data_IF_687362323865
#
_entry.id   IF_687362323865
#
_cell.length_a   1.000
_cell.length_b   1.000
_cell.length_c   1.000
_cell.angle_alpha   90.00
_cell.angle_beta   90.00
_cell.angle_gamma   90.00
#
_symmetry.space_group_name_H-M   'P 1'
#
loop_
_entity.id
_entity.type
_entity.pdbx_description
1 polymer ?
#
# COMPACT_ATOMS: atom_id res chain seq x y z
N UNK A 1 29.42 -45.45 -12.26
CA UNK A 1 28.41 -44.84 -12.43
C UNK A 1 27.41 -44.41 -11.80
N UNK A 2 27.73 -44.25 -10.73
CA UNK A 2 26.26 -43.72 -9.61
C UNK A 2 26.80 -42.07 -9.33
N UNK A 3 27.88 -42.04 -9.24
CA UNK A 3 28.03 -40.38 -8.45
C UNK A 3 28.08 -39.49 -9.16
N UNK A 4 27.98 -39.35 -10.63
CA UNK A 4 27.59 -38.29 -11.77
C UNK A 4 26.32 -37.58 -11.53
N UNK A 5 24.97 -38.63 -11.56
CA UNK A 5 24.08 -38.02 -11.58
C UNK A 5 23.38 -38.07 -10.14
N UNK A 6 23.99 -38.58 -9.13
CA UNK A 6 23.72 -37.97 -7.46
C UNK A 6 23.80 -36.17 -7.46
N UNK A 7 25.06 -36.16 -7.83
CA UNK A 7 25.53 -35.35 -7.64
C UNK A 7 25.06 -34.05 -8.53
N UNK A 8 24.28 -34.10 -10.02
CA UNK A 8 23.20 -33.45 -10.83
C UNK A 8 22.19 -33.06 -9.99
N UNK A 9 21.39 -34.03 -9.26
CA UNK A 9 20.19 -33.97 -8.93
C UNK A 9 20.01 -33.35 -7.41
N UNK A 10 21.71 -33.16 -6.78
CA UNK A 10 22.05 -32.58 -5.56
C UNK A 10 22.23 -30.98 -6.05
N UNK A 11 22.55 -30.72 -7.16
CA UNK A 11 22.60 -28.95 -8.01
C UNK A 11 21.69 -28.29 -8.00
N UNK A 12 20.78 -29.76 -8.32
CA UNK A 12 19.15 -29.48 -9.05
C UNK A 12 18.45 -28.98 -8.13
N UNK A 13 18.55 -30.00 -6.90
CA UNK A 13 17.40 -29.67 -5.75
C UNK A 13 17.83 -28.68 -4.95
N UNK A 14 19.18 -28.28 -5.19
CA UNK A 14 19.64 -26.67 -4.09
C UNK A 14 19.30 -25.31 -4.32
N UNK A 15 19.61 -25.88 -6.27
CA UNK A 15 18.74 -24.70 -6.99
C UNK A 15 17.30 -24.65 -6.95
N UNK A 16 16.76 -25.50 -6.87
CA UNK A 16 15.25 -25.35 -6.41
C UNK A 16 15.20 -24.44 -5.22
N UNK A 17 16.26 -25.34 -4.19
CA UNK A 17 15.58 -24.80 -3.01
C UNK A 17 15.73 -23.22 -2.43
N UNK A 18 17.25 -22.81 -3.01
CA UNK A 18 17.39 -21.78 -3.33
C UNK A 18 16.21 -20.50 -4.07
N UNK A 19 16.30 -20.98 -5.36
CA UNK A 19 14.87 -20.24 -5.97
C UNK A 19 13.49 -20.03 -5.20
N UNK A 20 12.96 -20.91 -4.19
CA UNK A 20 12.01 -21.16 -3.24
C UNK A 20 12.43 -20.16 -2.17
N UNK A 21 13.38 -19.85 -1.79
CA UNK A 21 13.72 -18.94 -0.20
C UNK A 21 13.30 -18.02 -0.65
N UNK A 22 14.36 -17.02 -1.94
CA UNK A 22 13.88 -16.54 -2.67
C UNK A 22 12.68 -16.04 -3.24
N UNK A 23 11.55 -16.58 -3.55
CA UNK A 23 10.51 -16.34 -3.96
C UNK A 23 9.50 -16.10 -2.38
N UNK A 24 9.85 -16.94 -1.47
CA UNK A 24 9.44 -16.53 -0.32
C UNK A 24 10.08 -15.44 0.80
N UNK A 25 10.87 -14.80 0.34
CA UNK A 25 11.39 -13.71 0.50
C UNK A 25 11.15 -12.53 0.13
N UNK A 26 10.28 -12.53 -1.33
CA UNK A 26 9.86 -11.87 -2.00
C UNK A 26 8.31 -11.47 -1.57
N UNK A 27 7.89 -12.87 -1.67
CA UNK A 27 6.30 -12.80 -1.38
C UNK A 27 6.43 -12.19 0.33
N UNK A 28 7.12 -12.79 0.89
CA UNK A 28 6.89 -11.36 2.61
C UNK A 28 7.13 -9.76 2.16
N UNK A 29 8.21 -8.99 1.70
CA UNK A 29 8.30 -8.21 0.95
C UNK A 29 7.21 -7.49 0.40
N UNK A 30 6.68 -8.07 -0.15
CA UNK A 30 5.40 -7.38 -0.95
C UNK A 30 4.06 -7.48 0.11
N UNK A 31 3.66 -8.42 1.05
CA UNK A 31 3.07 -8.05 1.63
C UNK A 31 3.34 -7.50 3.03
N UNK A 32 4.80 -7.53 3.59
CA UNK A 32 4.72 -6.06 3.88
C UNK A 32 4.97 -4.66 3.81
N UNK A 33 5.36 -4.43 2.27
CA UNK A 33 4.48 -3.56 1.61
C UNK A 33 3.38 -2.88 1.50
N UNK A 34 2.43 -3.93 1.18
CA UNK A 34 1.10 -3.56 1.27
C UNK A 34 0.55 -3.26 2.99
N UNK A 35 0.88 -3.86 3.55
CA UNK A 35 0.85 -3.88 5.40
C UNK A 35 0.82 -1.81 5.61
N UNK A 36 2.58 -1.60 5.07
CA UNK A 36 2.85 -0.34 5.55
C UNK A 36 1.97 0.56 4.69
N UNK A 37 1.89 0.58 3.31
CA UNK A 37 1.18 1.26 2.63
C UNK A 37 -0.67 1.90 2.95
N UNK A 38 -0.84 0.40 3.55
CA UNK A 38 -2.25 0.63 3.92
C UNK A 38 -2.31 1.42 5.82
N UNK A 39 -1.04 1.19 6.37
CA UNK A 39 -0.99 1.58 7.72
C UNK A 39 -0.87 3.44 7.57
N UNK A 40 0.31 3.65 6.70
CA UNK A 40 0.71 4.80 6.42
C UNK A 40 -0.37 5.90 5.78
N UNK A 41 -1.30 5.27 4.99
CA UNK A 41 -2.30 6.40 4.40
C UNK A 41 -3.47 6.61 5.17
N UNK A 42 -3.63 5.13 6.01
CA UNK A 42 -4.75 5.65 6.67
C UNK A 42 -4.05 6.34 8.07
N UNK A 43 -3.19 6.30 8.56
CA UNK A 43 -2.31 7.28 9.35
C UNK A 43 -2.43 8.78 9.14
N UNK A 44 -2.01 8.78 7.89
CA UNK A 44 -2.27 10.25 7.57
C UNK A 44 -4.00 10.70 7.31
N UNK A 45 -4.84 10.27 6.54
CA UNK A 45 -6.13 10.34 6.58
C UNK A 45 -6.57 10.67 8.08
N UNK A 46 -6.30 10.51 8.75
CA UNK A 46 -6.69 10.28 10.61
C UNK A 46 -6.32 11.30 10.91
N UNK A 47 -4.76 11.58 10.85
CA UNK A 47 -4.00 12.78 11.20
C UNK A 47 -4.84 13.99 10.18
N UNK A 48 -5.31 14.47 9.42
CA UNK A 48 -6.25 15.43 8.66
C UNK A 48 -7.30 15.31 9.50
N UNK A 49 -8.14 14.65 9.80
CA UNK A 49 -9.58 14.07 10.55
C UNK A 49 -9.45 14.99 11.88
N UNK A 50 -8.33 14.51 12.33
CA UNK A 50 -8.23 15.04 13.75
C UNK A 50 -7.62 16.73 13.86
N UNK A 51 -7.18 16.98 12.49
CA UNK A 51 -6.63 18.56 12.82
C UNK A 51 -8.17 19.25 12.51
N UNK A 52 -8.95 18.33 11.36
CA UNK A 52 -10.72 19.13 11.16
C UNK A 52 -11.30 19.51 12.24
N UNK A 53 -11.41 17.95 13.15
CA UNK A 53 -11.92 17.76 14.24
C UNK A 53 -11.67 18.98 15.86
N UNK A 54 -10.10 19.04 15.66
CA UNK A 54 -9.66 20.62 16.87
C UNK A 54 -10.03 21.46 16.44
N UNK A 55 -9.89 21.62 15.15
CA UNK A 55 -9.16 23.40 14.46
C UNK A 55 -7.97 23.24 13.94
N UNK A 56 -7.68 23.87 13.39
CA UNK A 56 -6.03 24.16 12.92
C UNK A 56 -5.11 24.93 13.88
N UNK A 57 -5.71 25.58 14.45
CA UNK A 57 -4.71 26.90 15.65
C UNK A 57 -5.02 25.63 16.49
N UNK A 58 -5.54 25.09 17.01
CA UNK A 58 -5.48 24.24 18.19
C UNK A 58 -4.56 23.14 18.45
N UNK A 59 -4.03 22.53 17.37
CA UNK A 59 -2.93 21.40 17.12
C UNK A 59 -1.64 21.50 17.14
N UNK A 60 -1.03 21.68 18.23
CA UNK A 60 0.19 21.50 18.68
C UNK A 60 1.27 20.78 17.48
N UNK A 61 2.43 21.16 17.23
CA UNK A 61 3.02 20.50 15.92
C UNK A 61 2.54 19.72 14.91
N UNK A 62 1.40 20.31 14.29
CA UNK A 62 0.53 19.99 13.37
C UNK A 62 1.36 19.76 11.76
N UNK A 63 2.05 20.45 11.51
CA UNK A 63 3.19 21.05 10.33
C UNK A 63 4.05 19.80 10.33
N UNK A 64 5.02 19.56 11.62
CA UNK A 64 5.95 18.40 11.52
C UNK A 64 5.51 17.12 11.64
N UNK A 65 4.58 16.99 11.93
CA UNK A 65 3.63 15.61 12.29
C UNK A 65 2.94 15.10 10.94
N UNK A 66 2.32 16.21 10.20
CA UNK A 66 1.61 16.10 8.74
C UNK A 66 2.54 16.27 7.59
N UNK A 67 3.97 16.59 8.30
CA UNK A 67 5.25 16.28 7.08
C UNK A 67 5.76 14.73 6.94
N UNK A 68 6.19 14.33 8.42
CA UNK A 68 6.51 13.26 9.18
C UNK A 68 5.38 11.97 8.43
N UNK A 69 4.32 11.98 8.25
CA UNK A 69 2.64 11.44 7.73
C UNK A 69 3.16 11.02 6.10
N UNK A 70 3.48 12.76 5.68
CA UNK A 70 3.34 12.02 4.14
C UNK A 70 4.22 11.88 3.73
N UNK A 71 5.96 12.47 4.10
CA UNK A 71 6.90 11.21 3.79
C UNK A 71 6.51 9.72 4.20
N UNK A 72 5.81 9.43 5.14
CA UNK A 72 5.97 8.02 5.43
C UNK A 72 5.15 7.16 4.38
N UNK A 73 3.92 7.77 3.83
CA UNK A 73 2.79 7.83 2.95
C UNK A 73 3.65 7.26 1.63
N UNK A 74 4.46 8.60 1.57
CA UNK A 74 5.11 8.32 0.12
C UNK A 74 6.08 7.29 -0.24
N UNK A 75 6.91 7.05 0.91
CA UNK A 75 8.04 5.93 0.76
C UNK A 75 7.05 4.96 0.96
N UNK A 76 6.09 4.72 1.66
CA UNK A 76 5.43 3.21 1.59
C UNK A 76 5.20 3.10 0.34
N UNK A 77 4.55 4.29 -0.64
CA UNK A 77 3.41 4.10 -1.94
C UNK A 77 4.55 3.57 -3.17
N UNK A 78 5.71 4.54 -2.81
CA UNK A 78 7.01 4.07 -3.74
C UNK A 78 7.74 2.16 -3.46
N UNK A 79 7.50 2.13 -2.20
CA UNK A 79 8.13 0.43 -2.13
C UNK A 79 6.96 -0.25 -2.51
N UNK A 80 5.87 0.15 -2.57
CA UNK A 80 4.48 -1.00 -3.23
C UNK A 80 4.40 -0.58 -4.14
N UNK A 81 4.40 0.35 -5.18
CA UNK A 81 5.02 0.38 -6.78
C UNK A 81 5.90 -0.67 -7.38
N UNK A 82 6.98 -0.75 -6.40
CA UNK A 82 7.71 -1.96 -7.03
C UNK A 82 7.83 -2.87 -6.47
N UNK A 83 7.11 -3.52 -5.86
CA UNK A 83 6.73 -4.93 -5.60
C UNK A 83 5.32 -5.25 -5.60
N UNK A 84 4.23 -4.33 -6.31
CA UNK A 84 2.88 -4.85 -6.34
C UNK A 84 3.02 -5.49 -7.61
N UNK A 85 2.10 -6.78 -7.17
CA UNK A 85 1.67 -7.25 -8.78
C UNK A 85 0.95 -6.58 -9.96
N UNK A 86 0.75 -6.69 -11.52
CA UNK A 86 0.36 -6.18 -12.40
C UNK A 86 -0.87 -5.65 -11.95
N UNK A 87 -2.22 -6.02 -11.71
CA UNK A 87 -3.29 -5.46 -11.23
C UNK A 87 -3.54 -4.61 -10.18
N UNK A 88 -2.34 -4.54 -9.36
CA UNK A 88 -2.48 -3.85 -7.67
C UNK A 88 -1.74 -2.44 -8.52
N UNK A 89 -0.78 -2.60 -9.47
CA UNK A 89 -0.10 -1.30 -9.63
C UNK A 89 -0.89 -0.83 -10.86
N UNK A 90 -1.69 -0.99 -11.79
CA UNK A 90 -2.60 -0.06 -12.46
C UNK A 90 -3.76 -0.05 -11.59
N UNK A 91 -4.28 -0.66 -10.16
CA UNK A 91 -5.40 0.18 -9.79
C UNK A 91 -4.68 1.22 -8.58
N UNK A 92 -3.30 1.17 -8.85
CA UNK A 92 -2.83 2.60 -7.70
C UNK A 92 -2.48 3.66 -8.45
N UNK A 93 -1.91 3.04 -9.86
CA UNK A 93 -2.00 3.97 -11.23
C UNK A 93 -3.21 4.91 -11.21
N UNK A 94 -4.47 4.00 -11.61
CA UNK A 94 -5.18 4.67 -12.46
C UNK A 94 -6.49 4.78 -11.69
N UNK A 95 -7.00 4.40 -10.15
CA UNK A 95 -7.64 4.56 -9.54
C UNK A 95 -7.54 5.36 -7.86
N UNK A 96 -6.32 5.04 -7.50
CA UNK A 96 -5.39 5.21 -6.43
C UNK A 96 -5.23 6.85 -6.51
N UNK A 97 -4.05 6.76 -7.52
CA UNK A 97 -3.73 8.23 -7.66
C UNK A 97 -4.70 9.09 -7.72
N UNK A 98 -5.58 9.11 -8.46
CA UNK A 98 -6.94 10.46 -8.98
C UNK A 98 -7.19 10.64 -7.83
N UNK A 99 -7.88 10.00 -7.50
CA UNK A 99 -8.29 10.00 -6.08
C UNK A 99 -7.53 10.77 -4.59
N UNK A 100 -6.09 10.63 -4.66
CA UNK A 100 -4.99 10.43 -3.60
C UNK A 100 -4.90 12.49 -4.15
N UNK A 101 -4.98 12.60 -5.63
CA UNK A 101 -4.48 14.11 -5.81
C UNK A 101 -6.22 14.81 -5.43
N UNK A 102 -6.87 14.34 -5.34
CA UNK A 102 -8.22 15.25 -5.87
C UNK A 102 -8.29 15.44 -3.86
N UNK A 103 -8.05 14.69 -3.35
CA UNK A 103 -8.36 14.80 -1.75
C UNK A 103 -6.82 15.79 -1.15
N UNK A 104 -5.90 15.47 -1.51
CA UNK A 104 -4.67 16.96 -1.50
C UNK A 104 -4.74 18.07 -1.98
N UNK A 105 -5.53 18.23 -3.46
CA UNK A 105 -6.13 19.47 -3.81
C UNK A 105 -6.62 20.09 -3.22
N UNK A 106 -8.31 19.84 -2.78
CA UNK A 106 -9.19 19.87 -1.89
C UNK A 106 -8.85 19.82 -0.43
N UNK A 107 -9.65 18.87 0.07
CA UNK A 107 -9.38 18.72 1.20
C UNK A 107 -7.98 19.31 2.40
N UNK A 108 -7.14 18.22 2.25
CA UNK A 108 -5.80 18.29 2.91
C UNK A 108 -5.57 20.21 2.43
N UNK A 109 -5.72 20.49 1.65
CA UNK A 109 -5.24 21.90 0.90
C UNK A 109 -6.26 22.91 1.81
N UNK A 110 -7.24 22.89 1.56
CA UNK A 110 -7.95 23.52 2.94
C UNK A 110 -8.09 24.08 3.92
N UNK A 111 -8.06 22.46 4.56
CA UNK A 111 -7.33 22.48 6.34
C UNK A 111 -6.32 23.04 6.71
N UNK A 112 -4.99 23.01 5.70
CA UNK A 112 -4.16 24.02 6.08
C UNK A 112 -4.02 24.86 5.77
N UNK A 113 -4.34 26.20 4.66
CA UNK A 113 -4.87 27.62 4.27
C UNK A 113 -5.82 28.34 5.13
N UNK A 114 -6.87 27.54 4.82
CA UNK A 114 -8.49 27.85 5.40
C UNK A 114 -8.33 27.86 6.92
N UNK A 115 -8.14 26.46 7.10
CA UNK A 115 -8.58 26.08 8.50
C UNK A 115 -10.23 25.12 8.48
N UNK A 116 -11.22 25.74 7.05
CA UNK A 116 -12.43 25.20 7.44
C UNK A 116 -12.52 24.43 5.93
N UNK A 117 -13.19 23.69 5.81
CA UNK A 117 -13.30 22.30 4.43
C UNK A 117 -14.78 22.59 3.92
N UNK A 118 -14.91 23.15 2.96
CA UNK A 118 -16.15 23.40 2.10
C UNK A 118 -17.08 21.79 1.42
N UNK A 119 -17.94 21.57 0.83
CA UNK A 119 -18.77 20.05 0.40
C UNK A 119 -17.93 19.48 -0.78
N UNK A 120 -16.92 20.55 -1.62
CA UNK A 120 -15.90 19.68 -2.47
C UNK A 120 -14.78 18.83 -1.71
N UNK A 121 -14.14 19.37 -0.63
CA UNK A 121 -13.24 19.15 0.64
C UNK A 121 -13.75 17.85 1.29
N UNK A 122 -15.10 18.07 1.37
CA UNK A 122 -15.39 16.85 2.50
C UNK A 122 -16.11 15.43 1.39
N UNK A 123 -16.67 15.83 0.26
CA UNK A 123 -16.90 14.43 -0.78
C UNK A 123 -15.41 14.11 -0.91
N UNK A 124 -14.24 14.65 -1.43
CA UNK A 124 -13.34 13.94 -1.71
C UNK A 124 -12.63 13.63 -0.45
N UNK A 125 -12.67 13.88 0.97
CA UNK A 125 -12.24 13.02 1.99
C UNK A 125 -12.81 11.75 2.09
N UNK A 126 -14.98 11.99 1.95
CA UNK A 126 -15.49 10.61 1.57
C UNK A 126 -14.72 9.71 0.70
N UNK A 127 -15.19 10.01 -0.57
CA UNK A 127 -14.33 9.17 -1.46
C UNK A 127 -13.36 8.43 -1.30
N UNK A 128 -11.87 9.28 -0.61
CA UNK A 128 -11.16 8.70 -0.46
C UNK A 128 -11.26 7.93 0.61
N UNK A 129 -11.82 7.82 1.45
CA UNK A 129 -11.93 6.93 2.75
C UNK A 129 -12.59 6.03 2.51
N UNK A 130 -13.62 5.87 1.50
CA UNK A 130 -14.06 4.89 0.98
C UNK A 130 -13.26 3.93 0.33
N UNK A 131 -12.74 4.51 -0.29
CA UNK A 131 -11.43 4.18 -1.37
C UNK A 131 -10.51 2.94 -0.49
N UNK A 132 -9.86 3.30 0.81
CA UNK A 132 -9.35 3.11 1.30
C UNK A 132 -9.58 2.05 2.73
N UNK A 133 -11.29 2.03 2.51
CA UNK A 133 -11.53 1.27 3.60
C UNK A 133 -12.34 -0.35 2.69
N UNK A 134 -12.83 -0.06 1.55
CA UNK A 134 -13.21 -0.69 0.67
C UNK A 134 -12.53 -1.28 -0.31
N UNK A 135 -12.52 -0.40 -1.44
CA UNK A 135 -11.69 -0.94 -2.72
C UNK A 135 -10.28 -1.56 -2.54
N UNK A 136 -9.67 -0.37 -1.75
CA UNK A 136 -8.22 -1.01 -1.29
C UNK A 136 -8.41 -2.74 -1.00
N UNK A 137 -9.37 -2.75 0.11
CA UNK A 137 -9.09 -3.73 0.36
C UNK A 137 -9.57 -5.08 -0.39
N UNK A 138 -10.22 -4.72 -1.25
CA UNK A 138 -10.94 -5.72 -1.98
C UNK A 138 -9.91 -5.76 -3.28
N UNK A 139 -9.12 -5.12 -3.51
CA UNK A 139 -8.21 -4.80 -4.54
C UNK A 139 -6.92 -5.73 -4.13
N UNK A 140 -6.72 -5.36 -3.21
CA UNK A 140 -5.13 -6.24 -1.86
C UNK A 140 -5.70 -7.64 -1.26
N UNK A 141 -7.28 -8.13 -1.31
CA UNK A 141 -7.46 -9.64 -0.72
C UNK A 141 -7.13 -10.83 -1.46
N UNK A 142 -6.96 -10.29 -2.56
CA UNK A 142 -6.81 -11.83 -3.42
C UNK A 142 -5.54 -11.98 -3.29
N UNK A 143 -4.35 -10.97 -3.60
CA UNK A 143 -2.75 -11.15 -3.65
C UNK A 143 -2.52 -11.28 -2.18
N UNK A 144 -2.87 -11.03 -0.97
CA UNK A 144 -2.75 -11.36 0.54
C UNK A 144 -3.14 -12.55 0.53
N UNK A 145 -4.11 -13.37 -0.09
CA UNK A 145 -4.82 -14.41 0.11
C UNK A 145 -3.85 -15.25 -1.03
N UNK A 146 -3.25 -15.46 -1.69
CA UNK A 146 -2.13 -15.95 -2.56
C UNK A 146 -0.96 -15.41 -2.22
N UNK A 147 -0.59 -14.47 -0.93
CA UNK A 147 0.92 -14.66 -0.85
C UNK A 147 1.03 -15.51 0.56
N UNK A 148 -0.03 -15.73 1.38
CA UNK A 148 -0.23 -16.22 2.64
C UNK A 148 -0.22 -18.09 2.08
N UNK A 149 -0.78 -18.17 0.79
CA UNK A 149 -1.23 -19.59 0.61
C UNK A 149 -0.96 -19.62 -0.68
N UNK A 150 0.80 -20.17 -1.52
CA UNK A 150 0.81 -20.13 -2.57
C UNK A 150 0.01 -20.81 -3.60
N UNK A 151 -0.56 -22.40 -2.99
CA UNK A 151 -1.54 -23.06 -3.65
C UNK A 151 -2.74 -22.31 -4.09
N UNK A 152 -3.13 -21.01 -3.49
CA UNK A 152 -4.28 -20.45 -4.35
C UNK A 152 -3.75 -19.60 -5.28
N UNK A 153 -2.60 -19.24 -5.63
CA UNK A 153 -1.84 -18.45 -7.10
C UNK A 153 -2.27 -19.39 -8.06
N UNK A 154 -2.08 -21.37 -8.11
CA UNK A 154 -2.20 -21.37 -9.48
C UNK A 154 -3.64 -21.82 -9.82
N UNK A 155 -4.58 -21.23 -9.33
CA UNK A 155 -5.71 -21.07 -10.44
C UNK A 155 -6.32 -19.75 -11.04
N UNK A 156 -4.82 -19.16 -11.32
CA UNK A 156 -5.10 -17.96 -12.57
C UNK A 156 -4.12 -17.98 -13.20
N UNK A 157 -3.20 -19.09 -13.58
CA UNK A 157 -2.63 -19.69 -14.74
C UNK A 157 -2.64 -21.03 -15.82
N UNK A 158 -3.26 -20.86 -16.43
CA UNK A 158 -3.66 -21.49 -17.45
C UNK A 158 -1.68 -21.94 -18.31
#
# INVERSE_FOLDING_TARGET
>A
MGGLLAAFATRSTERFRAMAALREKAEERSLGSIESFMLATHAWLDWLIYIEELGWSDVDGKMDELSRRVRQRNEAHRRLLLLASPPLYRWLVEIYGPVEYEVKRTYARQLRMVGTVDDEGMSARRAYGKLLRVDLVEIVRPEIQGLRDPRRLGARFP
#
